data_IF_273890986356
#
_entry.id   IF_273890986356
#
_cell.length_a   1.000
_cell.length_b   1.000
_cell.length_c   1.000
_cell.angle_alpha   90.00
_cell.angle_beta   90.00
_cell.angle_gamma   90.00
#
_symmetry.space_group_name_H-M   'P 1'
#
loop_
_entity.id
_entity.type
_entity.pdbx_description
1 polymer ?
#
# COMPACT_ATOMS: atom_id res chain seq x y z
N UNK A 1 21.01 -38.31 1.76
CA UNK A 1 19.73 -37.23 1.04
C UNK A 1 18.83 -36.69 1.97
N UNK A 2 18.43 -36.94 3.02
CA UNK A 2 17.52 -36.02 4.02
C UNK A 2 18.34 -34.97 4.19
N UNK A 3 19.89 -34.91 4.31
CA UNK A 3 20.54 -33.70 4.82
C UNK A 3 20.50 -32.76 3.89
N UNK A 4 21.04 -33.06 2.56
CA UNK A 4 20.71 -32.24 1.48
C UNK A 4 19.14 -31.74 1.32
N UNK A 5 18.40 -32.33 1.46
CA UNK A 5 17.08 -31.77 1.27
C UNK A 5 16.44 -30.49 2.20
N UNK A 6 17.46 -30.74 3.48
CA UNK A 6 16.88 -29.68 4.64
C UNK A 6 17.59 -28.72 4.03
N UNK A 7 19.26 -28.96 3.55
CA UNK A 7 19.95 -27.43 3.59
C UNK A 7 18.90 -26.85 2.37
N UNK A 8 18.80 -27.11 0.92
CA UNK A 8 17.65 -26.55 -0.30
C UNK A 8 16.60 -26.51 0.10
N UNK A 9 16.18 -27.06 1.26
CA UNK A 9 14.57 -26.06 1.94
C UNK A 9 14.87 -24.95 2.84
N UNK A 10 15.82 -25.28 3.66
CA UNK A 10 16.37 -23.32 4.40
C UNK A 10 16.70 -22.68 3.27
N UNK A 11 17.40 -22.94 2.32
CA UNK A 11 17.67 -21.81 1.45
C UNK A 11 16.55 -21.29 0.61
N UNK A 12 15.52 -22.20 0.47
CA UNK A 12 14.46 -22.06 -0.45
C UNK A 12 13.74 -20.85 0.72
N UNK A 13 13.48 -21.23 1.74
CA UNK A 13 12.53 -19.90 2.62
C UNK A 13 13.55 -18.97 2.82
N UNK A 14 14.46 -18.82 2.61
CA UNK A 14 15.40 -17.26 3.27
C UNK A 14 15.35 -17.03 1.33
N UNK A 15 15.16 -17.16 0.31
CA UNK A 15 15.12 -16.43 -1.08
C UNK A 15 13.87 -16.28 -1.21
N UNK A 16 12.72 -17.33 -0.47
CA UNK A 16 11.56 -16.36 -0.48
C UNK A 16 11.53 -15.88 0.19
N UNK A 17 11.77 -15.37 1.30
CA UNK A 17 11.76 -14.29 2.52
C UNK A 17 12.25 -13.21 1.69
N UNK A 18 13.69 -13.25 1.91
CA UNK A 18 14.43 -12.18 0.49
C UNK A 18 14.02 -11.23 -0.48
N UNK A 19 12.74 -12.27 -1.27
CA UNK A 19 12.15 -12.14 -2.31
C UNK A 19 11.14 -11.23 -1.83
N UNK A 20 10.08 -11.59 -0.85
CA UNK A 20 9.21 -10.86 -0.63
C UNK A 20 9.38 -9.23 0.14
N UNK A 21 10.61 -9.25 1.04
CA UNK A 21 11.61 -7.86 1.20
C UNK A 21 11.26 -6.88 0.23
N UNK A 22 12.24 -7.78 -0.93
CA UNK A 22 12.36 -7.00 -1.90
C UNK A 22 11.74 -6.36 -2.74
N UNK A 23 10.63 -7.48 -3.24
CA UNK A 23 8.91 -6.66 -3.76
C UNK A 23 8.56 -5.48 -3.13
N UNK A 24 8.35 -5.83 -1.77
CA UNK A 24 7.89 -4.55 -0.63
C UNK A 24 8.69 -3.48 -0.92
N UNK A 25 10.16 -3.24 -1.24
CA UNK A 25 10.34 -2.03 -1.08
C UNK A 25 10.30 -1.47 -2.74
N UNK A 26 10.35 -2.53 -3.92
CA UNK A 26 10.17 -1.64 -4.68
C UNK A 26 8.51 -1.79 -5.21
N UNK A 27 7.84 -2.43 -5.27
CA UNK A 27 6.40 -1.62 -4.99
C UNK A 27 5.95 -0.78 -4.42
N UNK A 28 6.60 -0.49 -3.44
CA UNK A 28 6.39 0.51 -2.07
C UNK A 28 5.97 2.17 -3.02
N UNK A 29 6.85 1.99 -4.39
CA UNK A 29 7.17 3.21 -5.32
C UNK A 29 5.74 3.66 -5.82
N UNK A 30 4.76 2.70 -6.28
CA UNK A 30 3.58 2.75 -6.74
C UNK A 30 2.56 3.06 -5.62
N UNK A 31 2.88 3.33 -4.13
CA UNK A 31 1.63 3.02 -3.09
C UNK A 31 2.28 5.53 -2.75
N UNK A 32 0.78 5.68 -2.08
CA UNK A 32 0.29 7.23 -1.96
C UNK A 32 1.49 7.25 -0.88
N UNK A 33 1.51 6.64 0.12
CA UNK A 33 2.43 6.18 1.68
C UNK A 33 3.60 5.42 1.21
N UNK A 34 4.44 5.36 0.26
CA UNK A 34 5.42 4.50 0.48
C UNK A 34 6.12 4.26 1.91
N UNK A 35 6.28 4.76 3.09
CA UNK A 35 7.12 4.71 3.80
C UNK A 35 6.57 2.95 4.57
N UNK A 36 5.66 2.90 5.08
CA UNK A 36 5.06 1.90 6.04
C UNK A 36 5.63 0.20 5.29
N UNK A 37 5.48 0.33 3.77
CA UNK A 37 5.55 -0.78 2.76
C UNK A 37 6.82 -1.01 2.76
N UNK A 38 8.00 0.07 2.33
CA UNK A 38 9.50 0.33 2.61
C UNK A 38 10.09 -0.33 3.99
N UNK A 39 9.74 0.03 4.69
CA UNK A 39 10.41 0.11 6.20
C UNK A 39 9.99 -1.64 6.46
N UNK A 40 8.94 -1.69 6.24
CA UNK A 40 8.60 -3.53 6.47
C UNK A 40 9.51 -4.50 5.60
N UNK A 41 9.44 -3.82 4.53
CA UNK A 41 10.25 -4.77 3.00
C UNK A 41 11.86 -4.69 3.79
N UNK A 42 12.20 -3.48 4.24
CA UNK A 42 13.80 -3.80 4.93
C UNK A 42 14.07 -4.75 6.39
N UNK A 43 12.90 -4.44 6.89
CA UNK A 43 12.61 -5.78 8.31
C UNK A 43 12.79 -6.57 7.86
N UNK A 44 12.09 -7.01 7.08
CA UNK A 44 11.55 -9.06 6.26
C UNK A 44 13.19 -8.86 5.62
N UNK A 45 13.89 -8.12 4.83
CA UNK A 45 15.02 -8.56 4.20
C UNK A 45 16.47 -8.34 5.05
N UNK A 46 16.19 -7.38 6.10
CA UNK A 46 17.06 -7.44 7.48
C UNK A 46 17.38 -8.97 8.23
N UNK A 47 16.07 -9.71 8.19
CA UNK A 47 15.52 -10.94 8.97
C UNK A 47 16.31 -12.12 8.03
N UNK A 48 15.61 -12.12 6.83
CA UNK A 48 16.20 -13.07 5.78
C UNK A 48 18.10 -12.79 5.85
N UNK A 49 18.65 -11.71 5.87
CA UNK A 49 20.36 -11.49 5.82
C UNK A 49 20.81 -12.35 6.95
N UNK A 50 20.49 -11.82 8.18
CA UNK A 50 20.58 -12.65 9.49
C UNK A 50 20.65 -13.48 9.40
N UNK A 51 19.81 -14.46 8.87
CA UNK A 51 19.45 -15.84 8.77
C UNK A 51 20.38 -16.33 8.27
N UNK A 52 20.66 -15.83 6.87
CA UNK A 52 21.54 -15.86 6.27
C UNK A 52 22.85 -16.49 6.55
N UNK A 53 23.63 -15.14 7.18
CA UNK A 53 24.97 -14.97 7.95
C UNK A 53 24.80 -16.57 8.97
N UNK A 54 23.14 -16.39 9.51
CA UNK A 54 23.21 -18.01 10.37
C UNK A 54 23.35 -19.22 10.35
N UNK A 55 23.36 -19.46 8.51
CA UNK A 55 23.72 -20.50 7.81
C UNK A 55 25.07 -20.64 8.22
N UNK A 56 25.84 -20.09 7.90
CA UNK A 56 27.43 -20.24 7.81
C UNK A 56 27.99 -20.55 9.38
N UNK A 57 27.25 -20.52 10.43
CA UNK A 57 27.37 -21.28 11.68
C UNK A 57 27.37 -22.51 12.19
N UNK A 58 28.80 -23.14 12.57
CA UNK A 58 28.75 -24.01 13.15
C UNK A 58 27.12 -25.64 13.20
N UNK A 59 26.18 -24.31 13.97
CA UNK A 59 25.37 -24.83 14.27
C UNK A 59 23.74 -23.96 13.48
N UNK A 60 23.42 -24.17 12.24
CA UNK A 60 22.56 -23.24 11.77
C UNK A 60 20.97 -23.19 11.94
N UNK A 61 20.08 -22.55 12.01
CA UNK A 61 18.95 -22.01 11.84
C UNK A 61 18.13 -23.69 11.53
N UNK A 62 17.67 -24.41 12.39
CA UNK A 62 16.40 -25.41 11.77
C UNK A 62 15.48 -24.93 10.84
N UNK A 63 15.26 -25.96 9.96
CA UNK A 63 13.51 -25.55 9.14
C UNK A 63 12.53 -24.99 10.04
N UNK A 64 12.19 -25.94 10.93
CA UNK A 64 11.46 -25.39 12.04
C UNK A 64 11.70 -23.98 12.39
N UNK A 65 12.92 -23.42 13.01
CA UNK A 65 13.13 -22.29 13.16
C UNK A 65 12.88 -21.01 12.18
N UNK A 66 13.58 -21.42 10.68
CA UNK A 66 12.71 -20.22 9.96
C UNK A 66 10.87 -20.73 9.55
N UNK A 67 10.36 -21.78 9.48
CA UNK A 67 9.07 -21.59 9.72
C UNK A 67 8.20 -20.62 11.13
N UNK A 68 9.16 -20.65 12.29
CA UNK A 68 8.64 -19.65 12.85
C UNK A 68 8.40 -18.41 12.59
N UNK A 69 9.48 -18.26 12.62
CA UNK A 69 10.30 -17.00 11.91
C UNK A 69 9.08 -16.14 10.78
N UNK A 70 9.45 -16.96 9.88
CA UNK A 70 8.24 -16.56 9.02
C UNK A 70 6.75 -16.30 8.94
N UNK A 71 5.87 -17.25 9.99
CA UNK A 71 4.89 -17.36 11.15
C UNK A 71 4.80 -15.80 12.03
N UNK A 72 6.26 -15.68 12.82
CA UNK A 72 6.21 -14.58 13.16
C UNK A 72 6.21 -12.86 12.68
N UNK A 73 6.82 -12.83 11.74
CA UNK A 73 7.31 -12.24 10.74
C UNK A 73 5.39 -11.86 10.12
N UNK A 74 5.14 -12.87 9.34
CA UNK A 74 3.90 -13.09 8.88
C UNK A 74 2.50 -12.60 9.75
N UNK A 75 2.48 -13.10 10.58
CA UNK A 75 1.61 -12.78 11.64
C UNK A 75 1.72 -11.02 12.23
N UNK A 76 2.59 -10.61 12.32
CA UNK A 76 3.14 -9.53 12.55
C UNK A 76 2.59 -8.25 11.54
N UNK A 77 3.13 -8.33 10.22
CA UNK A 77 3.49 -7.80 8.99
C UNK A 77 1.41 -7.95 8.38
N UNK A 78 0.89 -8.84 9.00
CA UNK A 78 -0.86 -9.18 8.83
C UNK A 78 -1.20 -7.85 9.59
N UNK A 79 -1.12 -7.74 10.82
CA UNK A 79 -1.44 -6.84 11.66
C UNK A 79 -1.29 -5.45 11.48
N UNK A 80 -0.15 -5.00 11.13
CA UNK A 80 -0.12 -3.65 10.49
C UNK A 80 -0.48 -3.49 9.05
N UNK A 81 -0.70 -4.62 8.33
CA UNK A 81 -1.12 -4.26 6.89
C UNK A 81 -3.01 -4.01 7.05
N UNK A 82 -3.23 -5.24 7.67
CA UNK A 82 -4.55 -5.11 7.46
C UNK A 82 -5.07 -3.90 8.19
N UNK A 83 -4.24 -3.20 9.20
CA UNK A 83 -4.74 -1.86 10.05
C UNK A 83 -4.74 -0.73 8.91
N UNK A 84 -3.85 -1.06 7.87
CA UNK A 84 -3.41 -0.10 6.86
C UNK A 84 -4.64 -0.02 5.84
N UNK A 85 -4.56 -1.15 5.24
CA UNK A 85 -5.90 -1.63 4.41
C UNK A 85 -7.18 -1.06 4.65
N UNK A 86 -7.71 -1.48 5.95
CA UNK A 86 -8.84 -1.31 6.55
C UNK A 86 -9.31 -0.05 6.91
N UNK A 87 -8.20 0.48 8.08
CA UNK A 87 -9.09 1.46 8.74
C UNK A 87 -8.51 3.10 8.38
N UNK A 88 -6.82 2.59 7.54
CA UNK A 88 -6.39 3.79 7.57
C UNK A 88 -6.17 4.87 5.93
N UNK A 89 -6.36 3.37 5.45
CA UNK A 89 -6.56 2.88 3.63
C UNK A 89 -5.79 3.87 2.86
N UNK A 90 -4.71 3.61 3.91
CA UNK A 90 -2.96 4.48 2.95
C UNK A 90 -2.04 3.50 2.25
N UNK A 91 -2.56 2.23 2.62
CA UNK A 91 -1.64 1.29 1.94
C UNK A 91 -2.03 -0.43 1.87
N UNK A 92 -1.37 -1.08 0.90
CA UNK A 92 -2.74 -2.08 0.58
C UNK A 92 -1.26 -3.19 0.58
N UNK A 93 -0.06 -2.91 0.13
CA UNK A 93 0.83 -3.90 0.12
C UNK A 93 0.97 -5.28 1.08
N UNK A 94 1.46 -4.46 2.36
CA UNK A 94 1.86 -4.84 3.38
C UNK A 94 1.02 -6.34 3.34
N UNK A 95 -0.17 -5.58 3.64
CA UNK A 95 -1.41 -7.23 4.05
C UNK A 95 -1.26 -8.86 3.49
N UNK A 96 -1.05 -8.66 1.88
CA UNK A 96 -1.46 -9.41 0.91
C UNK A 96 0.31 -9.88 1.07
N UNK A 97 1.11 -9.20 1.07
CA UNK A 97 2.69 -9.88 1.28
C UNK A 97 2.73 -10.32 2.43
N UNK A 98 2.61 -10.04 3.33
CA UNK A 98 2.79 -10.61 4.27
C UNK A 98 1.89 -11.94 5.03
N UNK A 99 0.79 -11.93 4.44
CA UNK A 99 -0.50 -12.85 4.60
C UNK A 99 0.45 -14.29 3.44
N UNK A 100 1.38 -14.04 2.92
CA UNK A 100 2.44 -15.36 1.83
C UNK A 100 3.79 -15.59 3.09
N UNK A 101 4.19 -14.37 3.39
CA UNK A 101 4.79 -15.07 4.93
C UNK A 101 4.02 -16.10 5.88
N UNK A 102 3.24 -15.68 5.87
CA UNK A 102 2.08 -16.34 7.29
C UNK A 102 1.73 -17.71 6.34
N UNK A 103 1.50 -17.85 5.55
CA UNK A 103 0.81 -18.68 5.22
C UNK A 103 1.97 -20.02 4.82
N UNK A 104 3.06 -19.28 4.33
CA UNK A 104 4.50 -20.47 4.40
C UNK A 104 4.76 -20.75 5.70
N UNK A 105 5.16 -19.83 6.48
CA UNK A 105 5.47 -20.20 7.77
C UNK A 105 4.28 -21.55 8.71
N UNK A 106 3.02 -20.73 8.57
CA UNK A 106 2.05 -22.05 9.57
C UNK A 106 1.72 -23.43 8.73
N UNK A 107 1.51 -23.24 6.86
CA UNK A 107 1.45 -24.32 6.90
C UNK A 107 2.99 -25.07 6.50
N UNK A 108 3.97 -24.71 6.75
CA UNK A 108 5.34 -25.38 6.71
C UNK A 108 4.62 -26.22 8.44
N UNK A 109 4.89 -25.06 9.32
CA UNK A 109 4.68 -26.07 10.54
C UNK A 109 4.00 -26.49 10.94
N UNK A 110 2.73 -26.74 10.73
CA UNK A 110 1.02 -27.89 10.08
C UNK A 110 2.01 -29.56 9.50
N UNK A 111 2.09 -29.47 8.38
CA UNK A 111 2.70 -30.35 7.31
C UNK A 111 3.87 -30.83 8.19
N UNK A 112 5.12 -30.17 9.19
CA UNK A 112 5.75 -30.97 9.94
C UNK A 112 5.23 -31.55 11.33
N UNK A 113 4.27 -30.95 11.96
CA UNK A 113 3.30 -31.89 12.94
C UNK A 113 2.63 -32.53 12.64
N UNK A 114 1.98 -32.66 11.48
CA UNK A 114 1.17 -33.87 10.73
C UNK A 114 0.92 -35.06 11.03
N UNK A 115 1.84 -35.96 11.15
CA UNK A 115 2.14 -37.26 11.74
C UNK A 115 1.50 -37.74 13.13
N UNK A 116 1.92 -36.04 13.68
CA UNK A 116 2.15 -36.67 15.22
C UNK A 116 0.46 -35.95 15.67
N UNK A 117 -0.44 -35.65 14.88
CA UNK A 117 -1.90 -35.62 14.70
C UNK A 117 -2.96 -36.11 15.47
N UNK A 118 -3.40 -36.26 16.28
CA UNK A 118 -5.00 -37.31 16.10
C UNK A 118 -5.74 -36.88 14.45
N UNK A 119 -6.81 -37.74 14.48
CA UNK A 119 -7.77 -37.41 13.23
C UNK A 119 -8.40 -36.15 13.46
N UNK A 120 -9.15 -35.41 14.53
CA UNK A 120 -10.10 -34.45 14.88
C UNK A 120 -8.96 -33.21 14.41
N UNK A 121 -7.80 -33.50 14.84
CA UNK A 121 -6.71 -32.40 14.98
C UNK A 121 -5.92 -32.05 13.81
N UNK A 122 -6.17 -33.29 12.15
CA UNK A 122 -5.37 -33.21 11.14
C UNK A 122 -7.14 -32.39 10.84
N UNK A 123 -8.19 -32.82 10.59
CA UNK A 123 -9.43 -32.05 10.48
C UNK A 123 -9.62 -30.77 10.42
N UNK A 124 -9.35 -30.14 11.55
CA UNK A 124 -9.71 -29.19 12.07
C UNK A 124 -8.21 -27.93 11.72
N UNK A 125 -6.96 -28.60 11.73
CA UNK A 125 -5.83 -28.36 10.76
C UNK A 125 -6.12 -28.07 9.24
N UNK A 126 -6.67 -28.89 8.84
CA UNK A 126 -7.30 -28.58 6.96
C UNK A 126 -8.04 -27.64 7.08
N UNK A 127 -9.35 -28.03 7.79
CA UNK A 127 -9.97 -26.51 7.96
C UNK A 127 -9.64 -24.87 7.86
N UNK A 128 -8.24 -25.12 8.86
CA UNK A 128 -7.63 -23.98 8.98
C UNK A 128 -6.94 -23.54 7.86
N UNK A 129 -6.37 -23.99 7.63
CA UNK A 129 -5.70 -24.08 6.37
C UNK A 129 -6.36 -23.52 4.91
N UNK A 130 -7.58 -24.13 4.66
CA UNK A 130 -8.04 -23.31 3.83
C UNK A 130 -9.09 -22.12 4.12
N UNK A 131 -9.66 -21.90 5.17
CA UNK A 131 -9.90 -20.54 5.62
C UNK A 131 -8.60 -19.51 5.75
N UNK A 132 -7.83 -20.01 5.81
CA UNK A 132 -6.41 -18.93 5.83
C UNK A 132 -5.88 -18.76 4.28
N UNK A 133 -5.92 -20.09 3.74
CA UNK A 133 -6.45 -19.53 1.72
C UNK A 133 -6.81 -18.74 1.19
N UNK A 134 -8.65 -19.12 1.83
CA UNK A 134 -9.28 -18.17 1.21
C UNK A 134 -9.02 -16.61 1.52
N UNK A 135 -8.90 -16.32 3.04
CA UNK A 135 -8.00 -15.09 3.53
C UNK A 135 -7.34 -14.33 2.91
N UNK A 136 -6.19 -15.40 2.54
CA UNK A 136 -5.13 -14.61 1.82
C UNK A 136 -5.58 -14.59 0.47
N UNK A 137 -6.16 -15.23 -0.30
CA UNK A 137 -6.35 -14.88 -1.55
C UNK A 137 -7.63 -13.48 -1.93
N UNK A 138 -8.56 -13.30 -0.64
CA UNK A 138 -9.03 -12.29 -0.29
C UNK A 138 -8.08 -11.00 -0.44
N UNK A 139 -7.21 -10.97 0.65
CA UNK A 139 -5.83 -9.85 1.08
C UNK A 139 -5.29 -9.64 -0.57
N UNK A 140 -4.87 -10.61 -1.41
CA UNK A 140 -4.11 -10.22 -2.59
C UNK A 140 -5.34 -9.43 -3.81
N UNK A 141 -6.79 -10.23 -3.84
CA UNK A 141 -7.69 -9.48 -4.59
C UNK A 141 -7.88 -7.92 -3.80
N UNK A 142 -7.99 -7.61 -2.91
CA UNK A 142 -8.10 -6.61 -2.53
C UNK A 142 -6.95 -5.31 -2.41
N UNK A 143 -6.16 -6.12 -2.28
CA UNK A 143 -4.63 -5.37 -1.62
C UNK A 143 -4.39 -5.08 -3.20
N UNK A 144 -3.88 -6.16 -4.25
CA UNK A 144 -3.12 -6.27 -5.49
C UNK A 144 -3.73 -5.77 -6.73
N UNK A 145 -5.15 -6.14 -6.98
CA UNK A 145 -6.66 -6.24 -8.10
C UNK A 145 -7.15 -4.63 -7.93
N UNK A 146 -7.18 -4.72 -6.29
CA UNK A 146 -8.65 -4.07 -6.24
C UNK A 146 -7.86 -2.39 -5.73
N UNK A 147 -6.83 -2.80 -5.50
CA UNK A 147 -5.96 -1.26 -4.53
C UNK A 147 -5.93 -0.38 -5.05
N UNK A 148 -6.60 0.43 -5.40
CA UNK A 148 -7.30 1.54 -5.98
C UNK A 148 -7.18 2.42 -4.79
N UNK A 149 -6.66 3.74 -4.54
CA UNK A 149 -6.45 4.35 -2.90
C UNK A 149 -7.16 6.21 -3.21
N UNK A 150 -8.05 6.10 -4.26
CA UNK A 150 -8.16 7.61 -4.50
C UNK A 150 -7.98 9.07 -3.76
N UNK A 151 -8.46 8.17 -2.48
CA UNK A 151 -8.68 8.96 -1.17
C UNK A 151 -6.67 9.27 -0.70
N UNK A 152 -6.60 8.18 -0.40
CA UNK A 152 -5.19 8.46 0.07
C UNK A 152 -4.01 9.01 -1.03
N UNK A 153 -4.27 8.82 -2.33
CA UNK A 153 -3.66 9.42 -3.36
C UNK A 153 -3.89 11.13 -3.24
N UNK A 154 -5.14 11.49 -2.36
CA UNK A 154 -5.53 12.91 -3.07
C UNK A 154 -5.04 13.55 -1.67
N UNK A 155 -4.88 12.99 -0.65
CA UNK A 155 -4.28 13.33 0.60
C UNK A 155 -2.74 13.24 0.66
N UNK A 156 -1.88 12.26 -0.61
CA UNK A 156 -0.40 12.61 -0.48
C UNK A 156 -0.45 13.86 -1.42
N UNK A 157 -1.48 14.01 -2.61
CA UNK A 157 -1.03 15.21 -3.29
C UNK A 157 -1.25 16.56 -2.59
N UNK A 158 -2.28 16.45 -1.52
CA UNK A 158 -1.74 17.61 -0.39
C UNK A 158 -0.90 17.85 0.29
N UNK A 159 -0.47 16.84 0.71
CA UNK A 159 0.96 16.83 1.28
C UNK A 159 2.25 16.97 0.30
N UNK A 160 2.26 16.42 -0.72
CA UNK A 160 3.07 17.60 -1.52
C UNK A 160 2.92 18.63 -2.11
N UNK A 161 1.72 19.24 -1.86
CA UNK A 161 1.32 21.00 -2.42
C UNK A 161 1.75 21.88 -1.16
N UNK A 162 1.66 21.01 0.36
CA UNK A 162 1.58 21.85 1.57
C UNK A 162 3.80 22.16 1.52
N UNK A 163 4.07 21.14 0.88
CA UNK A 163 5.71 21.06 0.75
C UNK A 163 6.37 21.80 -0.45
N UNK A 164 5.61 22.40 -1.31
CA UNK A 164 5.92 23.29 -2.38
C UNK A 164 6.29 22.56 -3.70
N UNK A 165 5.76 21.27 -3.85
CA UNK A 165 5.96 19.87 -4.79
C UNK A 165 4.83 20.12 -5.69
N UNK A 166 4.71 20.68 -6.68
CA UNK A 166 3.37 21.30 -7.45
C UNK A 166 3.71 20.19 -8.38
N UNK A 167 4.86 20.12 -9.31
CA UNK A 167 4.93 19.37 -10.61
C UNK A 167 5.66 18.10 -10.17
N UNK A 168 6.14 17.09 -11.37
CA UNK A 168 7.40 16.11 -10.92
C UNK A 168 6.57 15.01 -10.81
N UNK A 169 7.33 13.75 -10.45
CA UNK A 169 7.00 12.33 -10.59
C UNK A 169 6.23 12.17 -8.98
N UNK A 170 6.72 12.99 -7.78
CA UNK A 170 6.05 12.89 -6.80
C UNK A 170 5.23 14.21 -6.32
N UNK A 171 4.96 14.82 -7.31
CA UNK A 171 4.50 16.20 -7.14
C UNK A 171 2.86 15.94 -7.03
N UNK A 172 2.21 16.94 -6.62
CA UNK A 172 0.66 17.05 -6.11
C UNK A 172 -0.11 16.79 -7.85
N UNK A 173 0.22 17.57 -8.53
CA UNK A 173 -0.19 16.77 -9.51
C UNK A 173 -0.76 15.26 -9.95
N UNK A 174 0.45 14.86 -10.07
CA UNK A 174 1.02 12.95 -10.23
C UNK A 174 0.16 12.53 -9.20
N UNK A 175 0.17 12.82 -7.99
CA UNK A 175 -0.98 12.62 -6.84
C UNK A 175 -2.49 12.38 -7.56
N UNK A 176 -2.70 13.62 -7.56
CA UNK A 176 -4.26 13.53 -7.94
C UNK A 176 -4.35 13.00 -9.56
N UNK A 177 -3.78 13.18 -10.25
CA UNK A 177 -4.11 11.96 -11.44
C UNK A 177 -4.29 10.50 -10.87
N UNK A 178 -3.72 10.29 -9.65
CA UNK A 178 -3.98 8.91 -9.23
C UNK A 178 -4.96 8.63 -8.86
N UNK A 179 -5.71 9.74 -7.99
CA UNK A 179 -6.51 10.47 -7.17
C UNK A 179 -8.37 10.18 -7.59
N UNK A 180 -8.16 9.50 -8.98
CA UNK A 180 -9.80 9.49 -9.36
C UNK A 180 -9.80 7.91 -9.51
N UNK A 181 -11.11 7.16 -9.53
CA UNK A 181 -11.04 6.02 -10.11
C UNK A 181 -12.73 5.88 -10.43
N UNK A 182 -12.72 5.23 -11.48
CA UNK A 182 -14.12 4.67 -12.02
C UNK A 182 -15.19 4.16 -11.18
N UNK A 183 -14.69 3.20 -9.75
CA UNK A 183 -15.54 2.81 -9.17
C UNK A 183 -16.21 3.25 -7.68
N UNK A 184 -14.86 4.51 -7.78
CA UNK A 184 -15.19 5.67 -6.64
C UNK A 184 -15.71 6.66 -6.99
N UNK A 185 -16.48 6.86 -7.91
CA UNK A 185 -16.65 7.91 -8.82
C UNK A 185 -17.11 9.67 -7.93
N UNK A 186 -17.81 9.03 -6.56
CA UNK A 186 -17.93 10.40 -5.78
C UNK A 186 -16.67 10.79 -4.95
N UNK A 187 -15.76 10.13 -5.49
CA UNK A 187 -14.50 11.02 -4.78
C UNK A 187 -13.55 11.90 -5.79
N UNK A 188 -13.81 11.64 -6.91
CA UNK A 188 -13.21 12.11 -8.38
C UNK A 188 -13.51 13.59 -7.67
N UNK A 189 -14.63 14.34 -7.99
CA UNK A 189 -14.76 15.96 -7.84
C UNK A 189 -13.43 16.51 -6.99
N UNK A 190 -12.87 15.90 -5.90
CA UNK A 190 -11.77 16.18 -5.21
C UNK A 190 -10.78 16.58 -6.13
N UNK A 191 -10.08 15.22 -6.80
CA UNK A 191 -9.37 15.12 -7.56
C UNK A 191 -9.11 16.51 -9.01
N UNK A 192 -10.41 16.11 -9.48
CA UNK A 192 -10.74 17.43 -10.54
C UNK A 192 -10.31 18.91 -10.24
N UNK A 193 -11.39 19.14 -9.27
CA UNK A 193 -10.79 20.22 -8.22
C UNK A 193 -9.39 21.02 -8.19
N UNK A 194 -8.64 19.55 -7.51
CA UNK A 194 -7.67 19.95 -7.19
C UNK A 194 -6.13 20.25 -8.54
N UNK A 195 -6.67 19.25 -9.43
CA UNK A 195 -5.96 19.25 -10.86
C UNK A 195 -6.30 20.45 -12.02
N UNK A 196 -7.78 20.92 -11.72
CA UNK A 196 -7.86 22.34 -12.69
C UNK A 196 -6.99 23.81 -12.14
N UNK A 197 -7.13 23.64 -10.57
CA UNK A 197 -6.44 24.54 -10.22
C UNK A 197 -5.06 24.73 -10.09
N UNK A 198 -4.13 23.63 -9.84
CA UNK A 198 -2.98 22.84 -9.96
C UNK A 198 -2.84 23.62 -11.25
N UNK A 199 -3.28 23.00 -12.39
CA UNK A 199 -3.13 23.58 -14.02
C UNK A 199 -3.12 24.75 -13.75
N UNK A 200 -4.10 25.56 -13.92
CA UNK A 200 -3.84 26.91 -13.91
C UNK A 200 -3.29 27.47 -13.48
N UNK A 201 -2.66 27.26 -12.26
CA UNK A 201 -2.04 27.91 -11.21
C UNK A 201 -0.19 28.00 -11.79
N UNK A 202 0.11 26.66 -12.69
CA UNK A 202 1.09 26.73 -13.61
C UNK A 202 1.16 27.26 -14.86
N UNK A 203 -0.44 27.95 -15.22
CA UNK A 203 -0.04 28.01 -16.39
C UNK A 203 -0.61 27.57 -17.53
N UNK A 204 -0.75 26.21 -17.64
CA UNK A 204 -1.43 25.35 -18.50
C UNK A 204 -3.14 25.32 -18.57
N UNK A 205 -3.35 26.19 -19.45
CA UNK A 205 -4.92 26.49 -19.33
C UNK A 205 -5.71 25.63 -20.13
N UNK A 206 -5.01 24.68 -21.20
CA UNK A 206 -5.68 24.19 -21.95
C UNK A 206 -5.91 22.42 -20.79
N UNK A 207 -4.41 21.59 -20.13
CA UNK A 207 -5.12 20.87 -19.18
C UNK A 207 -6.01 21.14 -18.26
N UNK A 208 -6.23 22.32 -17.64
CA UNK A 208 -7.16 22.64 -16.46
C UNK A 208 -8.31 23.07 -17.30
N UNK A 209 -8.84 23.49 -18.44
CA UNK A 209 -10.07 23.35 -19.15
C UNK A 209 -10.69 21.77 -19.11
N UNK A 210 -9.65 20.58 -19.46
CA UNK A 210 -10.07 19.23 -19.52
C UNK A 210 -10.31 18.94 -18.23
N UNK A 211 -9.61 19.24 -16.94
CA UNK A 211 -10.15 18.83 -16.02
C UNK A 211 -11.31 19.53 -15.33
N UNK A 212 -11.51 20.53 -15.93
CA UNK A 212 -12.80 21.67 -15.63
C UNK A 212 -13.57 20.98 -16.01
N UNK A 213 -13.90 20.68 -17.44
CA UNK A 213 -15.27 19.96 -18.35
C UNK A 213 -14.90 18.66 -17.59
N UNK A 214 -14.38 17.86 -17.01
CA UNK A 214 -14.72 16.38 -16.45
C UNK A 214 -15.32 16.82 -14.64
N UNK A 215 -14.98 17.79 -14.21
CA UNK A 215 -15.79 18.13 -12.64
C UNK A 215 -17.13 18.30 -12.99
N UNK A 216 -17.65 19.13 -14.03
CA UNK A 216 -18.47 19.24 -14.84
C UNK A 216 -19.32 18.32 -14.64
N UNK A 217 -19.24 16.88 -15.58
CA UNK A 217 -19.80 16.22 -16.27
C UNK A 217 -20.14 15.20 -14.93
N UNK A 218 -19.21 15.79 -13.29
CA UNK A 218 -19.71 14.68 -12.26
C UNK A 218 -20.62 16.06 -11.34
N UNK A 219 -20.95 17.21 -12.03
CA UNK A 219 -21.92 17.97 -10.93
C UNK A 219 -21.38 19.17 -10.44
N UNK A 220 -20.11 19.56 -11.02
CA UNK A 220 -19.33 20.51 -10.37
C UNK A 220 -18.55 20.87 -9.22
N UNK A 221 -17.99 21.90 -8.76
CA UNK A 221 -17.68 21.99 -7.12
C UNK A 221 -18.63 21.78 -5.99
N UNK A 222 -19.77 21.65 -6.43
CA UNK A 222 -20.87 21.41 -5.61
C UNK A 222 -21.03 20.24 -4.45
N UNK A 223 -20.56 19.03 -5.02
CA UNK A 223 -20.13 17.84 -4.60
C UNK A 223 -18.68 18.27 -3.92
N UNK A 224 -17.89 18.84 -3.99
CA UNK A 224 -16.80 19.11 -2.99
C UNK A 224 -17.10 20.20 -1.68
N UNK A 225 -16.08 19.26 -0.69
CA UNK A 225 -16.42 20.10 0.54
C UNK A 225 -15.53 21.26 0.40
N UNK A 226 -16.16 23.03 0.90
CA UNK A 226 -15.77 24.04 0.76
C UNK A 226 -13.91 23.97 1.42
N UNK A 227 -13.44 23.38 1.97
CA UNK A 227 -12.44 23.63 3.30
C UNK A 227 -11.64 22.68 2.62
N UNK A 228 -11.66 21.61 1.32
CA UNK A 228 -10.69 21.39 0.89
C UNK A 228 -10.24 22.18 -0.45
N UNK A 229 -11.41 22.74 -1.12
CA UNK A 229 -11.03 23.73 -1.73
C UNK A 229 -10.23 24.73 -1.41
N UNK A 230 -10.80 25.55 -0.13
CA UNK A 230 -9.83 26.44 0.46
C UNK A 230 -8.86 26.21 1.13
N UNK A 231 -8.22 24.57 1.52
CA UNK A 231 -6.93 24.43 1.77
C UNK A 231 -6.34 24.12 0.60
N UNK A 232 -6.72 23.59 -0.59
CA UNK A 232 -5.63 23.92 -1.90
C UNK A 232 -5.53 25.50 -2.25
N UNK A 233 -6.64 26.12 -2.32
CA UNK A 233 -5.94 28.02 -2.27
C UNK A 233 -5.02 27.99 -1.07
N UNK A 234 -5.67 28.11 -0.81
CA UNK A 234 -4.61 28.88 1.19
C UNK A 234 -2.77 27.72 0.36
N UNK A 235 -2.67 26.49 -0.13
CA UNK A 235 -1.16 26.25 -0.27
C UNK A 235 -0.99 26.25 -1.20
N UNK A 236 -1.45 26.81 -2.66
CA UNK A 236 -1.06 27.47 -3.78
C UNK A 236 -0.51 29.23 -3.15
N UNK A 237 -1.59 29.84 -2.94
CA UNK A 237 -0.97 31.13 -1.98
C UNK A 237 -0.18 31.26 -1.31
N UNK A 238 0.58 30.42 -0.60
CA UNK A 238 1.91 29.82 0.10
C UNK A 238 3.00 29.77 -0.66
N UNK A 239 2.77 29.61 -1.83
CA UNK A 239 3.78 28.53 -2.40
C UNK A 239 4.18 30.18 -3.86
N UNK A 240 3.12 30.59 -4.71
CA UNK A 240 3.04 31.95 -5.56
C UNK A 240 1.97 32.81 -4.71
N UNK A 241 2.14 33.77 -4.48
CA UNK A 241 0.60 34.55 -4.09
C UNK A 241 -0.16 35.57 -5.23
N UNK A 242 1.22 35.82 -6.02
CA UNK A 242 0.33 36.54 -7.66
C UNK A 242 -0.05 35.30 -8.31
N UNK A 243 0.32 34.02 -8.65
CA UNK A 243 0.31 33.03 -9.29
C UNK A 243 -1.25 32.06 -8.80
N UNK A 244 -1.57 32.86 -7.99
CA UNK A 244 -2.80 32.16 -6.86
C UNK A 244 -4.30 33.29 -7.03
N UNK A 245 -3.75 34.72 -7.89
CA UNK A 245 -5.27 35.64 -8.11
C UNK A 245 -5.64 35.36 -9.19
N UNK A 246 -5.29 34.46 -10.09
CA UNK A 246 -5.70 33.56 -11.61
C UNK A 246 -6.75 32.87 -10.98
N UNK A 247 -6.74 32.42 -9.81
CA UNK A 247 -7.27 31.11 -9.26
C UNK A 247 -9.49 31.86 -9.26
N UNK A 248 -9.84 30.89 -9.25
CA UNK A 248 -11.67 31.25 -9.36
C UNK A 248 -11.82 31.54 -7.62
N UNK A 249 -12.06 32.80 -7.30
CA UNK A 249 -12.42 33.33 -6.10
C UNK A 249 -13.68 31.48 -5.73
N UNK A 250 -13.40 31.55 -4.19
CA UNK A 250 -14.34 30.87 -3.33
C UNK A 250 -15.71 31.12 -3.63
N UNK A 251 -16.91 30.47 -4.53
CA UNK A 251 -18.22 31.14 -4.17
C UNK A 251 -18.56 30.91 -2.42
N UNK A 252 -18.37 31.79 -1.68
CA UNK A 252 -19.08 31.78 -0.34
C UNK A 252 -20.26 31.67 -0.94
N UNK A 253 -21.27 31.01 -0.80
CA UNK A 253 -22.81 30.45 -0.42
C UNK A 253 -23.27 30.95 0.58
N UNK A 254 -23.19 32.13 0.15
CA UNK A 254 -24.52 33.21 1.14
C UNK A 254 -25.20 32.85 0.90
N UNK A 255 -26.14 31.92 1.61
CA UNK A 255 -27.67 31.46 2.43
C UNK A 255 -27.34 31.22 3.36
#
# INVERSE_FOLDING_TARGET
MLLFEQESLRWGLLGFEAFIGLVLILASKSQPFPLPSRRFGWIVLSVALMLSLGQLAPNPVSVLGHLVILTGLGSFGLLIGIHHLIRTRREVLIAPFSGFLFCVGIGGLMVSTWPDLNTFEQWSGFGALVMLGVGQTWLVFRGLLIGRLPLAWSQAGMVALQRGFVDGEDGAIACFEKGWDAEEEHLNPMAYVALHRLNLFIGDQHTATEWLHALEDVGGETGVAPEWIEAIHDALARINPEAATVLPSLQTSEE
#
